data_IF_080700476056
#
_entry.id   IF_080700476056
#
_cell.length_a   1.000
_cell.length_b   1.000
_cell.length_c   1.000
_cell.angle_alpha   90.00
_cell.angle_beta   90.00
_cell.angle_gamma   90.00
#
_symmetry.space_group_name_H-M   'P 1'
#
loop_
_entity.id
_entity.type
_entity.pdbx_description
1 polymer ?
#
# COMPACT_ATOMS: atom_id res chain seq x y z
N UNK A 1 87.54 -13.83 -90.88
CA UNK A 1 86.84 -13.07 -92.06
C UNK A 1 87.17 -11.93 -91.86
N UNK A 2 87.16 -10.77 -93.33
CA UNK A 2 86.43 -9.61 -93.13
C UNK A 2 87.03 -8.70 -92.12
N UNK A 3 87.86 -7.87 -92.38
CA UNK A 3 88.37 -6.59 -92.03
C UNK A 3 88.95 -5.57 -92.84
N UNK A 4 88.15 -4.95 -93.76
CA UNK A 4 88.14 -4.60 -95.47
C UNK A 4 88.32 -3.41 -94.61
N UNK A 5 89.44 -2.67 -93.67
CA UNK A 5 89.51 -0.91 -93.39
C UNK A 5 89.49 -0.35 -94.42
N UNK A 6 88.40 0.11 -94.80
CA UNK A 6 87.91 1.58 -95.87
C UNK A 6 89.04 2.18 -96.31
N UNK A 7 90.09 2.16 -96.83
CA UNK A 7 90.98 3.47 -97.28
C UNK A 7 90.42 4.67 -97.62
N UNK A 8 89.47 5.17 -96.91
CA UNK A 8 88.91 6.33 -97.01
C UNK A 8 90.46 7.57 -96.69
N UNK A 9 90.41 8.30 -97.66
CA UNK A 9 91.84 8.72 -97.47
C UNK A 9 91.47 10.66 -96.58
N UNK A 10 91.93 10.04 -95.23
CA UNK A 10 91.55 10.63 -93.77
C UNK A 10 91.39 12.10 -94.29
N UNK A 11 89.98 13.21 -94.53
CA UNK A 11 89.91 14.10 -94.98
C UNK A 11 90.09 15.26 -93.54
N UNK A 12 91.66 15.33 -93.46
CA UNK A 12 92.33 16.53 -92.22
C UNK A 12 91.25 17.47 -92.15
N UNK A 13 90.86 17.50 -90.91
CA UNK A 13 90.08 18.20 -89.99
C UNK A 13 90.19 19.97 -89.96
N UNK A 14 91.54 20.30 -91.49
CA UNK A 14 92.04 21.21 -91.20
C UNK A 14 91.39 22.58 -92.45
N UNK A 15 90.94 23.91 -91.77
CA UNK A 15 90.72 25.17 -92.28
C UNK A 15 91.85 25.42 -93.67
N UNK A 16 91.64 25.71 -94.77
CA UNK A 16 92.44 26.03 -95.87
C UNK A 16 92.76 27.63 -96.26
N UNK A 17 93.87 28.24 -95.52
CA UNK A 17 94.10 29.68 -94.99
C UNK A 17 94.74 29.51 -96.98
N UNK A 18 94.61 31.25 -97.39
CA UNK A 18 95.62 31.76 -98.47
C UNK A 18 97.08 31.43 -98.82
N UNK A 19 97.46 30.21 -98.40
CA UNK A 19 98.68 29.57 -98.56
C UNK A 19 98.96 28.42 -97.74
N UNK A 20 97.89 27.52 -97.60
CA UNK A 20 97.75 25.99 -96.92
C UNK A 20 96.72 26.24 -95.36
N UNK A 21 96.96 25.03 -94.71
CA UNK A 21 96.18 24.48 -93.72
C UNK A 21 96.33 25.52 -92.53
N UNK A 22 95.40 25.84 -91.86
CA UNK A 22 96.04 26.35 -90.57
C UNK A 22 96.91 26.13 -89.66
N UNK A 23 97.71 26.75 -89.13
CA UNK A 23 98.80 26.33 -88.49
C UNK A 23 98.16 25.66 -87.24
N UNK A 24 97.62 26.34 -86.45
CA UNK A 24 97.24 26.36 -85.43
C UNK A 24 96.34 25.24 -84.84
N UNK A 25 95.18 25.27 -85.64
CA UNK A 25 94.51 23.79 -86.23
C UNK A 25 95.36 22.61 -86.33
N UNK A 26 95.97 22.45 -87.09
CA UNK A 26 97.44 21.66 -87.24
C UNK A 26 97.83 21.31 -85.43
N UNK A 27 98.45 22.47 -85.26
CA UNK A 27 99.24 22.18 -83.73
C UNK A 27 97.93 21.54 -82.80
N UNK A 28 97.16 21.86 -82.94
CA UNK A 28 95.84 21.31 -81.85
C UNK A 28 95.53 19.94 -82.22
N UNK A 29 95.84 19.59 -83.60
CA UNK A 29 95.45 18.16 -83.66
C UNK A 29 96.37 17.34 -83.35
N UNK A 30 97.63 17.53 -83.98
CA UNK A 30 99.19 17.13 -83.63
C UNK A 30 98.85 16.54 -81.88
N UNK A 31 98.83 17.79 -80.94
CA UNK A 31 98.78 17.81 -79.86
C UNK A 31 97.68 16.78 -78.84
N UNK A 32 96.43 17.24 -80.13
CA UNK A 32 95.81 16.51 -79.46
C UNK A 32 96.02 14.29 -79.68
N UNK A 33 96.29 13.94 -80.57
CA UNK A 33 97.39 12.79 -81.48
C UNK A 33 97.85 12.48 -80.67
N UNK A 34 98.88 13.20 -79.83
CA UNK A 34 100.04 12.72 -79.36
C UNK A 34 99.57 12.49 -77.90
N UNK A 35 98.44 13.23 -77.05
CA UNK A 35 98.15 12.71 -76.27
C UNK A 35 96.90 11.79 -76.15
N UNK A 36 96.02 11.38 -77.19
CA UNK A 36 95.31 10.37 -77.43
C UNK A 36 96.29 8.73 -78.05
N UNK A 37 97.76 8.98 -78.14
CA UNK A 37 98.23 8.10 -78.56
C UNK A 37 98.93 7.58 -77.12
N UNK A 38 99.17 9.19 -76.15
CA UNK A 38 99.55 8.46 -74.93
C UNK A 38 98.72 7.95 -74.08
N UNK A 39 97.11 8.07 -74.19
CA UNK A 39 96.45 7.48 -73.44
C UNK A 39 96.11 5.91 -73.82
N UNK A 40 96.58 5.63 -75.29
CA UNK A 40 95.89 4.11 -75.81
C UNK A 40 97.54 3.43 -75.53
N UNK A 41 98.58 3.57 -75.33
CA UNK A 41 100.12 3.24 -74.55
C UNK A 41 99.64 3.16 -73.24
N UNK A 42 99.22 4.37 -72.42
CA UNK A 42 99.30 3.94 -70.94
C UNK A 42 98.11 2.48 -71.07
N UNK A 43 96.83 2.56 -71.71
CA UNK A 43 95.80 1.62 -71.77
C UNK A 43 95.99 0.57 -71.91
N UNK A 44 97.34 0.11 -72.93
CA UNK A 44 97.96 -0.86 -73.42
C UNK A 44 99.07 -1.54 -72.56
N UNK A 45 99.13 -0.51 -71.94
CA UNK A 45 100.47 -1.16 -70.83
C UNK A 45 99.80 -1.36 -69.42
N UNK A 46 98.52 -1.19 -68.92
CA UNK A 46 97.97 -1.23 -67.97
C UNK A 46 96.99 -2.73 -68.44
N UNK A 47 97.04 -2.91 -69.72
CA UNK A 47 96.06 -4.12 -69.89
C UNK A 47 97.06 -5.47 -69.89
N UNK A 48 98.19 -4.96 -70.43
CA UNK A 48 99.38 -6.38 -70.24
C UNK A 48 100.02 -6.17 -68.84
N UNK A 49 99.72 -5.16 -67.79
CA UNK A 49 99.84 -5.25 -66.55
C UNK A 49 98.47 -6.22 -65.86
N UNK A 50 97.35 -6.47 -66.23
CA UNK A 50 96.41 -6.96 -65.58
C UNK A 50 96.73 -8.42 -66.37
N UNK A 51 96.72 -8.33 -67.67
CA UNK A 51 97.12 -9.78 -68.31
C UNK A 51 98.24 -10.73 -67.83
N UNK A 52 99.36 -9.97 -67.08
CA UNK A 52 100.34 -10.41 -66.27
C UNK A 52 99.72 -10.87 -65.08
N UNK A 53 99.30 -10.22 -64.00
CA UNK A 53 98.18 -10.45 -62.77
C UNK A 53 97.19 -11.65 -62.91
N UNK A 54 96.75 -11.41 -63.98
CA UNK A 54 95.96 -12.53 -64.19
C UNK A 54 96.42 -14.20 -64.32
N UNK A 55 97.53 -13.91 -65.78
CA UNK A 55 98.65 -14.80 -65.05
C UNK A 55 99.15 -15.53 -64.33
N UNK A 56 99.69 -14.77 -63.63
CA UNK A 56 100.48 -15.29 -61.92
C UNK A 56 99.14 -15.62 -60.82
N UNK A 57 97.61 -15.18 -61.20
CA UNK A 57 96.56 -16.25 -60.43
C UNK A 57 96.64 -17.08 -60.99
N UNK A 58 96.05 -17.31 -62.16
CA UNK A 58 95.99 -19.04 -62.84
C UNK A 58 97.38 -19.79 -62.84
N UNK A 59 98.68 -19.25 -62.99
CA UNK A 59 99.86 -20.25 -61.99
C UNK A 59 99.67 -20.72 -60.64
N UNK A 60 99.25 -19.83 -59.88
CA UNK A 60 99.10 -19.84 -58.12
C UNK A 60 98.05 -20.99 -57.83
N UNK A 61 96.23 -20.69 -58.93
CA UNK A 61 95.62 -21.65 -58.97
C UNK A 61 95.79 -23.18 -59.21
N UNK A 62 96.85 -23.09 -60.36
CA UNK A 62 96.94 -24.15 -60.75
C UNK A 62 98.14 -25.19 -59.82
N UNK A 63 98.79 -24.57 -59.27
CA UNK A 63 99.61 -25.01 -58.07
C UNK A 63 98.97 -25.66 -57.02
N UNK A 64 98.16 -24.92 -56.52
CA UNK A 64 97.01 -25.09 -55.59
C UNK A 64 96.02 -26.58 -55.93
N UNK A 65 95.55 -26.39 -57.17
CA UNK A 65 95.13 -27.53 -57.79
C UNK A 65 95.80 -28.70 -57.77
N UNK A 66 97.15 -28.61 -58.25
CA UNK A 66 98.20 -29.68 -57.95
C UNK A 66 98.57 -30.12 -56.92
N UNK A 67 98.52 -29.25 -55.50
CA UNK A 67 98.98 -29.88 -54.27
C UNK A 67 97.27 -30.16 -53.76
N UNK A 68 96.26 -29.84 -53.97
CA UNK A 68 95.36 -30.65 -53.64
C UNK A 68 94.71 -31.30 -54.20
N UNK A 69 95.40 -32.17 -55.44
CA UNK A 69 94.89 -33.48 -56.24
C UNK A 69 95.94 -34.40 -55.39
N UNK A 70 97.26 -33.92 -55.31
CA UNK A 70 97.95 -35.12 -54.51
C UNK A 70 97.84 -35.09 -52.73
N UNK A 71 97.06 -34.19 -52.26
CA UNK A 71 96.26 -34.79 -51.17
C UNK A 71 95.71 -35.35 -51.38
N UNK A 72 94.27 -35.56 -52.44
CA UNK A 72 93.21 -36.67 -52.73
C UNK A 72 93.69 -37.20 -52.79
N UNK A 73 95.08 -38.06 -53.47
CA UNK A 73 95.53 -38.91 -53.64
C UNK A 73 96.38 -39.95 -52.95
N UNK A 74 96.60 -38.71 -52.15
CA UNK A 74 96.97 -39.46 -50.89
C UNK A 74 95.81 -40.09 -49.41
N UNK A 75 94.80 -39.33 -49.94
CA UNK A 75 93.36 -39.62 -48.90
C UNK A 75 92.61 -40.97 -49.73
N UNK A 76 92.88 -40.93 -51.29
CA UNK A 76 91.72 -41.80 -51.86
C UNK A 76 92.88 -43.31 -51.72
N UNK A 77 93.60 -43.55 -51.61
CA UNK A 77 94.80 -44.99 -51.51
C UNK A 77 94.38 -45.75 -49.78
N UNK A 78 93.99 -46.60 -49.15
CA UNK A 78 93.76 -47.38 -48.18
C UNK A 78 94.99 -47.16 -47.57
N UNK A 79 94.85 -46.39 -46.03
CA UNK A 79 96.13 -45.71 -45.59
C UNK A 79 96.86 -46.73 -44.76
N UNK A 80 98.36 -47.15 -45.52
CA UNK A 80 99.04 -48.48 -45.24
C UNK A 80 100.23 -47.94 -43.84
N UNK A 81 100.32 -46.61 -43.50
CA UNK A 81 101.45 -46.23 -42.64
C UNK A 81 100.37 -45.64 -41.36
N UNK A 82 101.39 -45.88 -40.21
CA UNK A 82 100.65 -45.22 -39.35
C UNK A 82 100.12 -43.55 -39.27
N UNK A 83 101.08 -43.04 -39.88
CA UNK A 83 100.67 -41.60 -40.16
C UNK A 83 99.72 -40.94 -40.64
N UNK A 84 99.87 -41.54 -41.96
CA UNK A 84 98.21 -41.67 -42.85
C UNK A 84 97.00 -41.31 -41.78
N UNK A 85 96.72 -42.97 -40.95
CA UNK A 85 95.81 -43.27 -40.34
C UNK A 85 95.94 -41.85 -38.95
N UNK A 86 97.21 -41.63 -38.82
CA UNK A 86 96.49 -40.39 -37.64
C UNK A 86 95.93 -39.86 -38.10
N UNK A 87 96.69 -38.80 -39.45
CA UNK A 87 96.06 -37.81 -40.27
C UNK A 87 94.38 -37.59 -40.72
N UNK A 88 93.72 -38.93 -41.05
CA UNK A 88 92.35 -39.57 -41.37
C UNK A 88 91.52 -39.31 -39.65
N UNK A 89 92.06 -39.54 -38.92
CA UNK A 89 91.89 -39.58 -37.48
C UNK A 89 91.66 -38.18 -37.02
N UNK A 90 92.47 -37.59 -37.25
CA UNK A 90 92.61 -36.07 -36.90
C UNK A 90 91.53 -35.09 -37.81
N UNK A 91 91.35 -35.72 -39.14
CA UNK A 91 90.39 -34.42 -40.00
C UNK A 91 88.91 -34.97 -39.94
N UNK A 92 88.86 -36.60 -39.23
CA UNK A 92 87.25 -37.21 -38.49
C UNK A 92 87.03 -36.19 -37.19
N UNK A 93 87.88 -36.22 -36.51
CA UNK A 93 87.63 -35.58 -35.30
C UNK A 93 87.21 -34.38 -35.45
N UNK A 94 87.84 -33.62 -36.37
CA UNK A 94 87.69 -32.02 -36.94
C UNK A 94 85.97 -32.05 -37.54
N UNK A 95 86.05 -32.82 -38.50
CA UNK A 95 84.98 -32.94 -38.69
C UNK A 95 83.74 -33.29 -38.40
N UNK A 96 83.82 -33.73 -36.53
CA UNK A 96 82.77 -34.31 -36.18
C UNK A 96 82.91 -33.52 -35.27
N UNK A 97 83.59 -32.77 -34.52
CA UNK A 97 83.67 -31.67 -33.69
C UNK A 97 82.96 -30.18 -34.47
N UNK A 98 83.25 -30.33 -35.95
CA UNK A 98 82.17 -29.18 -36.52
C UNK A 98 81.24 -29.63 -36.71
N UNK A 99 80.95 -30.68 -37.11
CA UNK A 99 79.08 -31.44 -37.10
C UNK A 99 78.48 -31.26 -35.64
N UNK A 100 79.05 -31.91 -34.73
CA UNK A 100 78.58 -31.33 -33.44
C UNK A 100 78.29 -30.19 -32.96
N UNK A 101 79.36 -29.05 -33.02
CA UNK A 101 79.32 -27.41 -33.34
C UNK A 101 77.77 -26.61 -34.08
N UNK A 102 77.67 -27.11 -35.67
CA UNK A 102 76.70 -27.31 -36.40
C UNK A 102 75.09 -27.71 -35.29
N UNK A 103 75.01 -28.78 -34.98
CA UNK A 103 73.97 -29.58 -34.56
C UNK A 103 73.45 -28.73 -33.23
N UNK A 104 74.46 -28.36 -32.28
CA UNK A 104 74.17 -27.61 -31.54
C UNK A 104 73.65 -26.45 -31.56
N UNK A 105 74.73 -25.67 -32.36
CA UNK A 105 73.74 -23.94 -32.73
C UNK A 105 72.10 -24.20 -33.40
N UNK A 106 72.06 -25.42 -34.32
CA UNK A 106 70.65 -25.69 -34.95
C UNK A 106 69.88 -25.91 -33.46
N UNK A 107 70.26 -26.82 -32.14
CA UNK A 107 69.32 -27.09 -31.13
C UNK A 107 69.35 -26.40 -30.13
N UNK A 108 70.45 -24.58 -30.21
CA UNK A 108 69.80 -23.73 -29.59
C UNK A 108 69.11 -22.32 -30.41
N UNK A 109 69.32 -22.77 -31.50
CA UNK A 109 68.44 -21.56 -32.52
C UNK A 109 66.96 -22.23 -32.45
N UNK A 110 66.69 -23.80 -32.47
CA UNK A 110 64.90 -24.37 -32.82
C UNK A 110 64.63 -24.23 -31.09
N UNK A 111 65.56 -24.40 -30.33
CA UNK A 111 64.65 -24.39 -28.70
C UNK A 111 64.68 -22.21 -28.39
N UNK A 112 65.31 -21.81 -28.77
CA UNK A 112 64.97 -20.06 -29.46
C UNK A 112 63.64 -19.77 -29.68
N UNK A 113 63.38 -20.23 -31.03
CA UNK A 113 62.23 -20.40 -31.63
C UNK A 113 60.69 -20.56 -30.32
N UNK A 114 60.98 -21.91 -30.30
CA UNK A 114 60.17 -22.48 -29.67
C UNK A 114 59.65 -21.69 -28.03
N UNK A 115 61.22 -20.96 -27.36
CA UNK A 115 60.65 -20.20 -26.36
C UNK A 115 60.23 -18.63 -26.83
N UNK A 116 60.49 -18.19 -27.79
CA UNK A 116 59.80 -17.23 -28.39
C UNK A 116 57.95 -17.20 -29.00
N UNK A 117 58.00 -18.53 -29.50
CA UNK A 117 56.85 -19.01 -29.94
C UNK A 117 55.63 -19.12 -28.34
N UNK A 118 56.20 -19.68 -27.63
CA UNK A 118 55.95 -19.92 -26.31
C UNK A 118 55.66 -18.73 -25.43
N UNK A 119 56.38 -17.46 -25.53
CA UNK A 119 56.50 -16.61 -24.98
C UNK A 119 55.21 -15.43 -25.46
N UNK A 120 55.22 -15.37 -26.82
CA UNK A 120 54.36 -15.12 -27.53
C UNK A 120 52.45 -15.26 -27.41
N UNK A 121 52.65 -16.61 -27.15
CA UNK A 121 51.31 -17.18 -27.07
C UNK A 121 50.97 -17.12 -25.48
N UNK A 122 51.50 -17.16 -24.29
CA UNK A 122 51.24 -16.77 -23.54
C UNK A 122 51.17 -15.47 -22.95
N UNK A 123 52.22 -14.17 -23.87
CA UNK A 123 51.24 -13.03 -23.56
C UNK A 123 49.96 -12.55 -24.12
N UNK A 124 49.82 -12.92 -25.37
CA UNK A 124 48.49 -13.14 -26.38
C UNK A 124 47.04 -13.87 -25.06
N UNK A 125 47.59 -14.98 -24.84
CA UNK A 125 46.64 -15.33 -23.52
C UNK A 125 46.64 -14.51 -22.49
N UNK A 126 47.40 -14.10 -21.64
CA UNK A 126 46.96 -13.01 -20.48
C UNK A 126 46.41 -11.82 -21.45
N UNK A 127 46.76 -11.00 -22.16
CA UNK A 127 46.10 -10.54 -22.99
C UNK A 127 44.50 -10.23 -22.61
N UNK A 128 44.46 -11.70 -23.92
CA UNK A 128 43.36 -11.73 -23.66
C UNK A 128 42.40 -12.05 -22.45
N UNK A 129 42.89 -12.45 -21.18
CA UNK A 129 42.22 -13.18 -20.57
C UNK A 129 42.25 -11.62 -19.31
N UNK A 130 43.27 -10.51 -19.54
CA UNK A 130 42.86 -8.87 -19.07
C UNK A 130 41.92 -8.40 -19.83
N UNK A 131 41.33 -8.57 -21.26
CA UNK A 131 40.37 -7.58 -21.47
C UNK A 131 39.09 -8.43 -21.42
N UNK A 132 38.91 -9.80 -21.10
CA UNK A 132 37.54 -10.31 -20.38
C UNK A 132 37.40 -10.33 -19.32
N UNK A 133 38.71 -9.75 -18.11
CA UNK A 133 38.29 -9.24 -17.13
C UNK A 133 37.95 -8.31 -16.61
N UNK A 134 38.43 -6.96 -17.50
CA UNK A 134 37.93 -5.66 -17.96
C UNK A 134 36.32 -5.60 -18.62
N UNK A 135 36.29 -6.49 -19.20
CA UNK A 135 34.97 -6.81 -19.91
C UNK A 135 33.31 -7.09 -18.88
N UNK A 136 33.98 -7.96 -17.88
CA UNK A 136 33.33 -8.63 -16.84
C UNK A 136 32.91 -7.57 -15.78
N UNK A 137 33.85 -6.27 -15.42
CA UNK A 137 34.42 -6.00 -14.38
C UNK A 137 33.27 -4.81 -15.06
N UNK A 138 33.61 -4.09 -16.59
CA UNK A 138 32.99 -2.95 -16.70
C UNK A 138 30.99 -3.33 -16.70
N UNK A 139 30.64 -4.78 -17.06
CA UNK A 139 29.56 -5.24 -17.19
C UNK A 139 29.23 -5.50 -16.11
N UNK A 140 29.92 -5.43 -14.95
CA UNK A 140 29.41 -5.44 -13.20
C UNK A 140 28.98 -4.11 -13.12
N UNK A 141 29.96 -3.17 -12.97
CA UNK A 141 29.51 -1.55 -13.22
C UNK A 141 28.33 -1.16 -13.61
N UNK A 142 28.03 -1.60 -14.65
CA UNK A 142 26.80 -1.12 -15.85
C UNK A 142 25.72 -1.79 -15.25
N UNK A 143 25.81 -2.85 -14.63
CA UNK A 143 24.60 -3.80 -13.96
C UNK A 143 24.20 -3.32 -12.28
N UNK A 144 25.46 -3.20 -11.72
CA UNK A 144 25.10 -2.36 -10.57
C UNK A 144 24.78 -0.94 -10.57
N UNK A 145 24.80 -0.50 -11.54
CA UNK A 145 24.51 1.24 -11.53
C UNK A 145 23.10 1.23 -12.17
N UNK A 146 22.57 0.14 -12.96
CA UNK A 146 21.35 -0.02 -13.22
C UNK A 146 20.36 -0.65 -12.22
N UNK A 147 20.85 -1.66 -11.71
CA UNK A 147 20.19 -2.08 -10.18
C UNK A 147 19.40 -1.09 -9.26
N UNK A 148 20.48 0.14 -8.96
CA UNK A 148 20.79 1.21 -7.74
C UNK A 148 19.52 2.25 -8.55
N UNK A 149 19.70 2.42 -10.24
CA UNK A 149 18.50 3.14 -10.54
C UNK A 149 17.29 2.62 -10.68
N UNK A 150 16.94 1.33 -10.72
CA UNK A 150 15.76 0.69 -10.98
C UNK A 150 15.67 0.45 -9.11
N UNK A 151 16.44 0.62 -8.34
CA UNK A 151 15.87 0.31 -7.11
C UNK A 151 15.47 1.51 -6.54
N UNK A 152 15.78 2.74 -6.49
CA UNK A 152 15.94 4.14 -6.13
C UNK A 152 14.54 4.89 -6.76
N UNK A 153 13.89 4.40 -8.58
CA UNK A 153 12.70 4.76 -8.99
C UNK A 153 12.12 4.28 -8.61
N UNK A 154 12.14 2.60 -7.97
CA UNK A 154 10.78 1.51 -7.56
C UNK A 154 10.58 2.09 -6.16
N UNK A 155 11.51 2.31 -5.03
CA UNK A 155 11.71 2.72 -3.62
C UNK A 155 10.61 4.41 -3.84
N UNK A 156 10.99 5.12 -4.81
CA UNK A 156 10.30 6.58 -5.19
C UNK A 156 9.17 6.61 -5.30
N UNK A 157 8.61 5.79 -6.41
CA UNK A 157 7.18 5.28 -6.64
C UNK A 157 6.33 4.34 -5.88
N UNK A 158 6.98 3.73 -4.86
CA UNK A 158 6.73 2.77 -3.76
C UNK A 158 6.25 3.74 -2.69
N UNK A 159 6.75 5.02 -2.38
CA UNK A 159 6.76 6.43 -1.59
C UNK A 159 5.43 7.10 -1.83
N UNK A 160 5.54 7.59 -3.12
CA UNK A 160 4.48 8.27 -3.88
C UNK A 160 2.96 7.70 -3.61
N UNK A 161 3.41 6.13 -4.24
CA UNK A 161 2.02 5.54 -3.85
C UNK A 161 0.95 5.42 -2.32
N UNK A 162 2.41 5.08 -1.29
CA UNK A 162 1.71 5.05 -0.11
C UNK A 162 1.31 6.44 0.35
N UNK A 163 2.21 7.46 -0.11
CA UNK A 163 1.36 8.98 0.16
C UNK A 163 0.05 9.41 -0.23
N UNK A 164 0.00 9.17 -1.32
CA UNK A 164 -1.18 9.09 -2.10
C UNK A 164 -2.18 8.18 -1.53
N UNK A 165 -1.98 7.02 -1.34
CA UNK A 165 -3.20 6.12 -0.23
C UNK A 165 -3.22 6.29 1.44
N UNK A 166 -2.33 7.27 1.60
CA UNK A 166 -2.28 7.88 3.01
C UNK A 166 -3.27 8.94 3.17
N UNK A 167 -3.32 9.97 2.13
CA UNK A 167 -3.84 11.08 2.13
C UNK A 167 -5.39 11.01 1.35
N UNK A 168 -5.68 10.37 0.58
CA UNK A 168 -6.81 9.58 0.54
C UNK A 168 -7.58 8.56 1.34
N UNK A 169 -6.82 7.92 2.07
CA UNK A 169 -7.43 7.25 3.28
C UNK A 169 -7.63 8.46 4.41
N UNK A 170 -6.88 9.67 4.10
CA UNK A 170 -7.35 10.88 5.53
C UNK A 170 -8.86 11.62 4.99
N UNK A 171 -8.36 11.64 3.84
CA UNK A 171 -9.94 12.45 3.39
C UNK A 171 -11.05 11.56 3.37
N UNK A 172 -10.89 10.32 2.95
CA UNK A 172 -12.59 9.70 3.29
C UNK A 172 -12.68 9.55 4.78
N UNK A 173 -11.59 9.18 5.75
CA UNK A 173 -11.95 9.36 7.16
C UNK A 173 -12.59 10.30 7.32
N UNK A 174 -11.84 11.59 7.18
CA UNK A 174 -13.00 12.98 7.55
C UNK A 174 -13.74 13.25 7.23
N UNK A 175 -14.08 12.86 6.15
CA UNK A 175 -15.47 13.03 4.72
C UNK A 175 -16.22 12.29 5.94
N UNK A 176 -16.27 10.54 6.47
CA UNK A 176 -16.88 10.00 7.03
C UNK A 176 -17.15 10.31 8.40
N UNK A 177 -16.30 11.69 8.94
CA UNK A 177 -16.46 12.01 10.33
C UNK A 177 -17.09 13.17 10.14
N UNK A 178 -16.85 13.79 9.39
CA UNK A 178 -17.91 14.90 9.05
C UNK A 178 -19.72 15.01 8.70
N UNK A 179 -19.75 13.51 7.98
CA UNK A 179 -20.89 12.87 8.08
C UNK A 179 -21.62 12.15 9.30
N UNK A 180 -20.82 11.40 9.96
CA UNK A 180 -21.05 10.85 10.90
C UNK A 180 -21.57 12.37 11.90
N UNK A 181 -21.06 13.69 12.27
CA UNK A 181 -21.00 14.79 12.83
C UNK A 181 -22.45 15.25 12.50
N UNK A 182 -22.68 15.30 11.46
CA UNK A 182 -23.61 16.17 10.58
C UNK A 182 -25.13 15.27 11.23
N UNK A 183 -25.47 13.86 10.72
CA UNK A 183 -26.07 12.67 11.31
C UNK A 183 -26.28 13.05 12.63
N UNK A 184 -25.69 13.23 13.70
CA UNK A 184 -25.65 13.19 15.02
C UNK A 184 -26.21 14.93 15.22
N UNK A 185 -25.40 15.74 14.67
CA UNK A 185 -26.56 17.07 14.57
C UNK A 185 -27.84 16.90 14.48
N UNK A 186 -28.34 16.55 13.20
CA UNK A 186 -29.87 16.49 12.44
C UNK A 186 -30.36 15.64 13.29
N UNK A 187 -30.10 14.78 14.24
CA UNK A 187 -30.77 14.05 15.19
C UNK A 187 -30.97 14.52 16.20
N UNK A 188 -29.93 15.74 17.41
CA UNK A 188 -30.02 15.83 18.31
C UNK A 188 -31.28 17.09 18.03
N UNK A 189 -30.95 17.85 16.86
CA UNK A 189 -32.11 18.92 16.23
C UNK A 189 -33.77 18.37 16.55
N UNK A 190 -33.95 17.35 15.71
CA UNK A 190 -35.02 16.51 15.42
C UNK A 190 -35.56 15.89 17.21
N UNK A 191 -34.60 15.36 17.72
CA UNK A 191 -35.47 15.10 18.94
C UNK A 191 -35.23 16.12 19.77
N UNK A 192 -34.43 17.11 19.97
CA UNK A 192 -34.82 18.47 20.79
C UNK A 192 -36.04 18.93 20.54
N UNK A 193 -36.87 18.74 19.30
CA UNK A 193 -37.61 19.27 18.99
C UNK A 193 -39.41 18.39 18.67
N UNK A 194 -38.65 17.27 18.95
CA UNK A 194 -39.78 16.24 19.33
C UNK A 194 -39.90 15.87 21.06
N UNK A 195 -38.85 16.19 21.57
CA UNK A 195 -39.13 16.13 23.18
C UNK A 195 -39.44 17.72 23.42
N UNK A 196 -39.41 18.73 23.25
CA UNK A 196 -40.50 20.07 23.35
C UNK A 196 -41.51 19.79 22.72
N UNK A 197 -41.86 19.65 21.87
CA UNK A 197 -43.00 19.08 21.09
C UNK A 197 -44.31 18.11 21.86
N UNK A 198 -43.60 16.70 22.64
CA UNK A 198 -44.30 16.27 23.57
C UNK A 198 -44.25 16.84 24.77
N UNK A 199 -43.51 17.95 25.31
CA UNK A 199 -42.97 18.31 26.64
C UNK A 199 -44.42 19.31 26.25
N UNK A 200 -44.99 20.32 25.44
CA UNK A 200 -45.79 21.03 25.32
C UNK A 200 -46.94 20.47 25.67
N UNK A 201 -47.46 19.28 24.52
CA UNK A 201 -48.60 18.30 24.71
C UNK A 201 -49.07 18.23 25.93
N UNK A 202 -48.12 17.38 26.85
CA UNK A 202 -48.25 16.92 28.52
C UNK A 202 -48.68 17.86 29.35
N UNK A 203 -47.93 19.29 28.93
CA UNK A 203 -48.16 20.69 29.52
C UNK A 203 -49.71 21.10 29.67
N UNK A 204 -49.91 21.05 28.00
CA UNK A 204 -51.34 20.97 27.48
C UNK A 204 -52.64 20.03 27.99
N UNK A 205 -52.29 19.10 27.98
CA UNK A 205 -53.10 17.80 28.23
C UNK A 205 -53.57 17.51 29.65
N UNK A 206 -52.16 18.54 30.89
CA UNK A 206 -52.31 18.69 31.90
C UNK A 206 -53.05 19.74 32.19
N UNK A 207 -53.26 20.81 31.58
CA UNK A 207 -53.80 22.48 31.74
C UNK A 207 -54.75 21.96 31.58
N UNK A 208 -55.73 21.54 30.36
CA UNK A 208 -57.04 21.05 29.91
C UNK A 208 -57.60 20.60 31.36
N UNK A 209 -56.80 19.40 31.80
CA UNK A 209 -57.37 18.30 32.76
C UNK A 209 -57.57 19.31 33.79
N UNK A 210 -56.54 19.67 34.21
CA UNK A 210 -56.52 20.34 35.84
C UNK A 210 -58.20 21.48 35.69
N UNK A 211 -58.17 22.80 34.00
CA UNK A 211 -59.22 23.17 34.05
C UNK A 211 -60.71 22.36 34.32
N UNK A 212 -60.88 20.92 33.02
CA UNK A 212 -61.71 20.62 33.98
C UNK A 212 -62.06 20.21 35.20
N UNK A 213 -61.25 19.39 35.70
CA UNK A 213 -61.33 18.94 36.71
C UNK A 213 -61.84 20.50 38.25
N UNK A 214 -61.37 20.98 38.23
CA UNK A 214 -61.60 22.68 38.19
C UNK A 214 -63.27 23.03 37.72
N UNK A 215 -63.89 23.22 36.57
CA UNK A 215 -64.92 23.00 36.34
C UNK A 215 -66.05 22.06 37.22
N UNK A 216 -65.70 20.87 36.81
CA UNK A 216 -66.20 19.66 37.78
C UNK A 216 -66.68 20.19 38.79
N UNK A 217 -65.59 20.61 39.73
CA UNK A 217 -65.54 20.96 41.31
C UNK A 217 -66.59 21.95 41.18
N UNK A 218 -66.65 23.02 40.54
CA UNK A 218 -67.15 24.06 40.43
C UNK A 218 -68.75 24.16 40.41
N UNK A 219 -68.68 23.14 39.42
CA UNK A 219 -70.06 22.75 39.35
C UNK A 219 -71.08 21.88 40.09
N UNK A 220 -70.14 20.97 40.67
CA UNK A 220 -70.36 20.08 41.60
C UNK A 220 -70.68 21.17 43.15
N UNK A 221 -70.24 21.80 43.40
CA UNK A 221 -70.26 22.75 44.28
C UNK A 221 -71.22 23.08 44.23
N UNK A 222 -71.71 24.24 43.27
CA UNK A 222 -72.98 25.07 43.33
C UNK A 222 -74.13 24.11 42.68
N UNK A 223 -73.74 22.86 42.60
CA UNK A 223 -75.32 22.32 42.68
C UNK A 223 -75.23 21.76 44.16
N UNK A 224 -74.53 21.11 44.58
CA UNK A 224 -74.72 21.05 46.46
C UNK A 224 -74.98 22.34 46.69
N UNK A 225 -74.45 23.26 46.62
CA UNK A 225 -75.46 24.29 47.30
C UNK A 225 -76.74 24.96 47.22
N UNK A 226 -76.67 24.67 45.63
CA UNK A 226 -78.51 24.72 45.49
C UNK A 226 -79.44 23.64 46.31
N UNK A 227 -78.71 22.29 46.31
CA UNK A 227 -79.56 21.32 46.99
C UNK A 227 -79.59 21.55 48.59
N UNK A 228 -78.33 22.04 49.16
CA UNK A 228 -78.71 22.60 50.42
C UNK A 228 -78.91 23.87 50.34
N UNK A 229 -78.98 24.34 49.66
CA UNK A 229 -80.29 26.22 49.84
C UNK A 229 -81.91 25.55 49.86
N UNK A 230 -82.61 24.43 48.77
CA UNK A 230 -83.28 23.79 48.99
C UNK A 230 -83.79 23.11 49.97
N UNK A 231 -82.62 21.90 50.45
CA UNK A 231 -83.59 21.19 51.52
C UNK A 231 -83.54 22.14 52.92
N UNK A 232 -82.99 23.19 52.96
CA UNK A 232 -82.76 24.35 54.12
C UNK A 232 -84.54 24.82 54.21
N UNK A 233 -84.24 25.81 53.00
CA UNK A 233 -85.96 26.23 52.64
C UNK A 233 -87.20 25.30 52.77
N UNK A 234 -86.62 24.06 52.33
CA UNK A 234 -87.90 22.61 52.59
C UNK A 234 -87.72 22.87 54.58
N UNK A 235 -87.03 22.75 55.02
CA UNK A 235 -86.59 22.58 56.27
C UNK A 235 -87.37 23.44 57.24
N UNK A 236 -86.63 24.68 56.62
CA UNK A 236 -87.63 25.74 57.27
C UNK A 236 -88.98 26.35 57.01
N UNK A 237 -89.44 25.68 56.06
CA UNK A 237 -91.35 25.62 55.70
C UNK A 237 -92.07 24.84 56.29
N UNK A 238 -91.24 23.35 56.67
CA UNK A 238 -91.58 22.34 57.65
C UNK A 238 -91.53 22.56 59.38
N UNK A 239 -90.32 23.82 59.56
CA UNK A 239 -90.59 23.88 60.91
C UNK A 239 -91.73 25.38 61.44
N UNK A 240 -91.80 26.16 59.98
CA UNK A 240 -93.02 27.16 60.41
C UNK A 240 -94.25 26.77 60.49
N UNK A 241 -94.51 25.44 59.40
CA UNK A 241 -95.88 25.01 59.44
C UNK A 241 -96.26 23.78 60.27
N UNK A 242 -94.74 23.33 61.52
CA UNK A 242 -94.98 22.51 62.36
C UNK A 242 -95.00 23.79 63.43
N UNK A 243 -94.55 24.81 64.11
CA UNK A 243 -95.01 25.98 64.64
C UNK A 243 -96.45 26.22 64.56
N UNK A 244 -97.04 26.52 63.73
CA UNK A 244 -98.11 27.15 62.93
C UNK A 244 -99.26 25.70 63.56
N UNK A 245 -99.36 24.49 63.44
CA UNK A 245 -100.19 23.31 63.99
C UNK A 245 -99.17 23.50 65.98
N UNK A 246 -98.45 23.64 66.22
CA UNK A 246 -98.35 23.80 67.57
C UNK A 246 -98.71 24.78 68.14
N UNK A 247 -98.89 26.16 67.59
CA UNK A 247 -99.90 27.41 68.33
C UNK A 247 -101.67 26.96 67.68
N UNK A 248 -102.06 26.38 66.72
CA UNK A 248 -103.26 25.76 66.76
C UNK A 248 -103.56 24.95 67.47
N UNK A 249 -103.11 23.94 68.24
CA UNK A 249 -102.69 22.62 69.07
C UNK A 249 -102.86 23.75 70.46
N UNK A 250 -102.11 24.76 70.75
CA UNK A 250 -102.14 25.32 71.78
C UNK A 250 -103.23 26.32 72.05
N UNK A 251 -103.89 27.18 71.16
CA UNK A 251 -105.27 27.56 71.19
C UNK A 251 -106.46 26.60 71.55
N UNK A 252 -106.29 25.42 70.78
CA UNK A 252 -107.24 23.95 70.80
C UNK A 252 -107.18 23.60 72.42
N UNK A 253 -105.98 23.58 72.82
CA UNK A 253 -105.51 23.23 74.07
C UNK A 253 -106.38 23.97 75.42
N UNK A 254 -106.20 25.39 75.15
CA UNK A 254 -106.41 26.72 75.88
C UNK A 254 -108.14 26.15 75.95
N UNK A 255 -108.49 26.47 74.51
CA UNK A 255 -110.06 26.23 74.46
C UNK A 255 -110.33 24.85 74.97
N UNK A 256 -109.99 23.89 75.18
CA UNK A 256 -110.09 23.06 76.12
C UNK A 256 -110.28 22.89 77.42
N UNK A 257 -109.08 23.17 77.77
CA UNK A 257 -109.17 23.63 79.22
C UNK A 257 -109.73 24.69 79.49
N UNK A 258 -110.48 25.91 78.95
CA UNK A 258 -111.29 26.92 79.37
C UNK A 258 -112.69 26.18 79.72
N UNK A 259 -113.60 25.40 78.25
CA UNK A 259 -114.35 23.78 78.50
C UNK A 259 -114.55 23.25 79.46
N UNK A 260 -113.31 22.32 79.90
CA UNK A 260 -112.87 21.66 81.02
C UNK A 260 -113.28 23.11 82.43
N UNK A 261 -112.97 23.77 82.67
CA UNK A 261 -113.41 24.60 83.65
C UNK A 261 -114.52 25.13 83.92
N UNK A 262 -114.87 25.67 82.55
CA UNK A 262 -116.75 25.60 83.08
C UNK A 262 -117.48 24.53 82.63
N UNK A 263 -117.25 23.20 82.18
CA UNK A 263 -117.55 22.17 82.86
C UNK A 263 -117.34 21.78 84.79
N UNK A 264 -116.02 21.69 85.12
CA UNK A 264 -116.30 21.75 86.65
C UNK A 264 -117.06 22.99 87.13
N UNK A 265 -117.00 24.25 86.83
CA UNK A 265 -118.48 25.28 87.17
C UNK A 265 -119.65 24.75 87.47
N UNK A 266 -120.07 24.13 86.18
CA UNK A 266 -121.30 23.24 86.03
C UNK A 266 -121.32 21.94 87.13
N UNK A 267 -120.26 21.14 87.51
CA UNK A 267 -119.87 19.88 88.47
C UNK A 267 -119.78 21.11 90.13
N UNK A 268 -119.52 22.03 90.11
CA UNK A 268 -119.48 22.04 91.44
C UNK A 268 -120.91 22.83 91.51
N UNK A 269 -122.10 23.32 90.43
CA UNK A 269 -123.21 23.84 91.09
C UNK A 269 -124.51 22.20 90.89
N UNK A 270 -123.59 21.33 90.89
CA UNK A 270 -124.66 19.66 90.92
C UNK A 270 -124.74 19.51 92.28
N UNK A 271 -124.25 20.70 93.43
CA UNK A 271 -125.05 19.72 94.63
C UNK A 271 -126.17 20.49 95.06
N UNK A 272 -126.73 21.58 94.31
CA UNK A 272 -127.87 21.96 93.77
C UNK A 272 -129.29 21.45 93.01
N UNK A 273 -128.41 21.02 92.48
CA UNK A 273 -129.73 20.45 91.56
C UNK A 273 -130.03 19.15 91.94
N UNK A 274 -129.08 18.36 92.24
CA UNK A 274 -129.18 17.02 93.29
C UNK A 274 -130.38 17.19 94.41
N UNK A 275 -130.79 18.06 94.42
CA UNK A 275 -131.84 18.56 95.39
C UNK A 275 -133.55 17.82 95.23
N UNK A 276 -133.65 17.69 94.12
CA UNK A 276 -134.78 18.18 93.43
C UNK A 276 -135.61 16.75 92.53
N UNK A 277 -134.77 16.01 92.38
CA UNK A 277 -135.53 14.62 91.51
C UNK A 277 -134.28 13.19 91.81
N UNK A 278 -134.20 13.45 92.71
CA UNK A 278 -133.77 11.86 92.90
C UNK A 278 -134.68 11.08 94.79
N UNK A 279 -135.95 11.14 94.24
CA UNK A 279 -136.35 10.27 95.42
C UNK A 279 -137.54 9.53 94.38
N UNK A 280 -137.54 7.96 93.76
CA UNK A 280 -138.36 6.96 93.23
C UNK A 280 -137.13 7.29 91.95
N UNK A 281 -136.61 6.02 91.42
CA UNK A 281 -136.54 4.30 92.47
C UNK A 281 -136.05 3.96 91.21
N UNK A 282 -134.41 2.93 91.42
CA UNK A 282 -133.66 2.19 92.73
C UNK A 282 -134.84 1.25 92.63
N UNK A 283 -134.59 -0.26 92.27
CA UNK A 283 -135.08 -1.85 92.74
C UNK A 283 -134.49 -2.75 91.94
N UNK A 284 -133.66 -3.27 92.41
CA UNK A 284 -133.08 -4.77 92.29
C UNK A 284 -131.86 -4.55 90.77
N UNK A 285 -130.97 -5.81 91.12
CA UNK A 285 -130.86 -6.10 92.39
C UNK A 285 -129.23 -7.07 92.60
N UNK A 286 -129.07 -7.97 93.39
CA UNK A 286 -127.47 -8.56 93.53
C UNK A 286 -126.40 -9.36 92.19
N UNK A 287 -125.26 -9.26 92.98
CA UNK A 287 -124.36 -10.47 92.67
C UNK A 287 -123.59 -10.83 91.42
N UNK A 288 -121.74 -10.38 91.51
CA UNK A 288 -121.23 -11.28 91.41
C UNK A 288 -121.35 -12.55 90.67
N UNK A 289 -120.67 -13.53 89.54
CA UNK A 289 -119.40 -14.03 90.19
C UNK A 289 -118.14 -14.32 88.90
N UNK A 290 -117.14 -14.79 88.52
CA UNK A 290 -116.18 -15.67 87.58
C UNK A 290 -116.63 -16.35 86.53
N UNK A 291 -116.29 -16.31 85.27
CA UNK A 291 -114.49 -16.29 84.79
C UNK A 291 -114.33 -16.85 83.39
N UNK A 292 -113.62 -16.33 82.53
CA UNK A 292 -112.64 -17.42 81.43
C UNK A 292 -113.29 -17.92 80.60
N UNK A 293 -112.51 -18.55 79.05
CA UNK A 293 -111.27 -18.68 78.89
C UNK A 293 -111.01 -18.58 77.51
N UNK A 294 -109.96 -19.01 76.69
CA UNK A 294 -109.09 -18.34 76.31
C UNK A 294 -108.48 -19.08 74.67
N UNK A 295 -107.43 -18.09 74.13
CA UNK A 295 -105.74 -19.18 73.40
C UNK A 295 -106.89 -19.68 72.06
N UNK A 296 -105.87 -19.89 71.14
CA UNK A 296 -104.32 -20.16 70.74
C UNK A 296 -103.61 -19.58 69.81
N UNK A 297 -102.43 -19.85 69.91
CA UNK A 297 -101.16 -20.42 68.57
C UNK A 297 -101.55 -19.39 67.19
N UNK A 298 -100.45 -19.61 66.25
CA UNK A 298 -98.81 -19.81 66.22
C UNK A 298 -98.23 -19.49 65.32
N UNK A 299 -97.25 -19.95 63.97
CA UNK A 299 -95.96 -21.04 64.42
C UNK A 299 -94.65 -20.50 64.09
N UNK A 300 -93.92 -21.79 63.92
CA UNK A 300 -92.67 -21.56 63.26
C UNK A 300 -92.10 -23.12 63.02
N UNK A 301 -90.42 -23.18 62.09
CA UNK A 301 -89.42 -22.73 61.35
C UNK A 301 -88.86 -23.74 60.91
N UNK A 302 -87.74 -23.37 59.90
CA UNK A 302 -86.29 -23.95 59.62
C UNK A 302 -86.54 -24.70 58.03
N UNK A 303 -85.76 -25.47 57.38
CA UNK A 303 -84.45 -25.01 56.86
C UNK A 303 -83.84 -25.83 56.09
N UNK A 304 -82.86 -25.57 55.20
CA UNK A 304 -82.12 -26.66 54.78
C UNK A 304 -81.98 -27.13 53.23
N UNK A 305 -81.15 -27.66 52.39
CA UNK A 305 -79.65 -27.65 52.41
C UNK A 305 -79.58 -28.01 50.92
N UNK A 306 -78.02 -27.06 50.35
CA UNK A 306 -77.38 -28.24 49.11
C UNK A 306 -77.54 -28.33 47.62
N UNK A 307 -76.15 -28.51 46.72
CA UNK A 307 -75.11 -28.89 47.34
C UNK A 307 -74.48 -28.30 45.72
N UNK A 308 -73.44 -27.84 45.56
CA UNK A 308 -71.99 -27.49 44.79
C UNK A 308 -71.90 -27.49 43.05
N UNK A 309 -71.20 -26.58 42.71
CA UNK A 309 -69.48 -27.00 42.23
C UNK A 309 -69.24 -26.06 41.65
N UNK A 310 -67.77 -26.09 41.33
CA UNK A 310 -66.20 -26.47 42.06
C UNK A 310 -65.37 -25.81 40.73
N UNK A 311 -64.15 -24.95 41.31
CA UNK A 311 -62.75 -24.51 40.47
C UNK A 311 -62.97 -22.94 40.12
N UNK A 312 -61.85 -22.34 39.73
CA UNK A 312 -60.72 -22.39 40.42
C UNK A 312 -59.50 -21.66 39.29
N UNK A 313 -58.14 -20.94 39.98
CA UNK A 313 -56.99 -20.78 39.23
C UNK A 313 -57.05 -19.57 39.10
N UNK A 314 -56.46 -18.19 39.47
CA UNK A 314 -55.59 -17.87 39.20
C UNK A 314 -54.38 -17.21 38.06
N UNK A 315 -54.33 -16.28 37.61
CA UNK A 315 -53.29 -15.27 37.73
C UNK A 315 -53.20 -14.09 37.39
N UNK A 316 -51.86 -13.19 37.17
CA UNK A 316 -51.49 -11.87 36.91
C UNK A 316 -50.55 -12.06 35.66
N UNK A 317 -51.07 -10.55 34.99
CA UNK A 317 -50.02 -10.06 34.01
C UNK A 317 -50.03 -8.59 34.38
N UNK A 318 -48.48 -8.08 34.34
CA UNK A 318 -47.77 -7.00 34.10
C UNK A 318 -47.78 -6.67 32.55
N UNK A 319 -48.26 -5.55 32.14
CA UNK A 319 -48.67 -5.12 30.93
C UNK A 319 -47.82 -3.86 30.46
N UNK A 320 -47.09 -3.06 30.98
CA UNK A 320 -45.78 -1.77 30.48
C UNK A 320 -44.63 -2.14 31.20
#
# INVERSE_FOLDING_TARGET
MANEHDRHGATLPFTVTRRGFDRDEVRNYFERFDAELRVTATDRDAAAAQARNLASQLERARDEIDELRRDIDRLSVPPTTAEGMSDRISRMLRLASDEASEQRAKAEADAAEIRSIAEQEASRLRAKHEGMLAELEERRSALEIEFEQTMASARTESAKIIEAAQAEASRLGAESEAKRRSVQEDFEITMSERRTKVTRAVEELERSSKQEAAQRLKDATEEAARRLQSATQQAERKIAHAKELAEELRVLRGRVLAQLLGVRGQLDSVPAMLATVNRESELLDAGTDKATPAAPEADAETAELEQETKKGKENAKVGS
#
